data_IF_184673350949
#
_entry.id   IF_184673350949
#
_cell.length_a   1.000
_cell.length_b   1.000
_cell.length_c   1.000
_cell.angle_alpha   90.00
_cell.angle_beta   90.00
_cell.angle_gamma   90.00
#
_symmetry.space_group_name_H-M   'P 1'
#
loop_
_entity.id
_entity.type
_entity.pdbx_description
1 polymer ?
#
# COMPACT_ATOMS: atom_id res chain seq x y z
N UNK A 1 6.05 -31.38 3.77
CA UNK A 1 5.43 -30.12 3.55
C UNK A 1 4.43 -30.69 4.54
N UNK A 2 3.76 -29.44 5.13
CA UNK A 2 2.72 -29.94 6.32
C UNK A 2 1.30 -29.51 5.30
N UNK A 3 0.04 -29.41 5.79
CA UNK A 3 -1.11 -29.16 4.97
C UNK A 3 -1.30 -28.10 4.56
N UNK A 4 -0.61 -26.99 5.44
CA UNK A 4 -1.04 -25.40 5.69
C UNK A 4 0.45 -24.85 4.48
N UNK A 5 1.52 -25.88 4.55
CA UNK A 5 2.57 -25.17 3.20
C UNK A 5 1.93 -25.69 1.97
N UNK A 6 0.79 -26.56 1.81
CA UNK A 6 0.82 -27.00 0.11
C UNK A 6 -0.44 -25.98 0.04
N UNK A 7 -1.90 -25.71 1.19
CA UNK A 7 -2.36 -24.77 0.95
C UNK A 7 -1.92 -23.45 0.40
N UNK A 8 -1.05 -22.52 1.31
CA UNK A 8 -0.70 -21.86 1.06
C UNK A 8 0.31 -21.96 -0.26
N UNK A 9 0.93 -22.64 -0.84
CA UNK A 9 1.85 -22.61 -1.88
C UNK A 9 0.78 -22.65 -3.28
N UNK A 10 -0.61 -23.31 -2.97
CA UNK A 10 -1.73 -23.52 -3.84
C UNK A 10 -2.46 -21.84 -3.62
N UNK A 11 -1.96 -20.84 -2.69
CA UNK A 11 -3.19 -19.81 -2.83
C UNK A 11 -2.29 -18.75 -3.20
N UNK A 12 -1.01 -18.97 -2.86
CA UNK A 12 -0.54 -17.55 -3.13
C UNK A 12 0.08 -17.07 -4.78
N UNK A 13 -0.42 -16.37 -5.46
CA UNK A 13 -0.20 -16.18 -6.94
C UNK A 13 1.71 -16.39 -7.10
N UNK A 14 2.02 -16.60 -8.51
CA UNK A 14 3.25 -17.41 -8.72
C UNK A 14 4.30 -15.86 -8.27
N UNK A 15 5.45 -15.97 -8.08
CA UNK A 15 6.25 -14.79 -7.68
C UNK A 15 6.76 -14.01 -8.89
N UNK A 16 6.46 -14.64 -10.19
CA UNK A 16 6.60 -13.43 -11.69
C UNK A 16 5.16 -12.38 -11.14
N UNK A 17 4.28 -13.06 -10.68
CA UNK A 17 3.22 -12.52 -10.72
C UNK A 17 3.09 -11.27 -9.71
N UNK A 18 3.54 -11.84 -8.68
CA UNK A 18 3.91 -10.77 -7.22
C UNK A 18 4.92 -9.77 -7.62
N UNK A 19 6.04 -9.84 -8.27
CA UNK A 19 6.99 -9.25 -9.07
C UNK A 19 6.43 -8.03 -9.72
N UNK A 20 5.36 -8.33 -10.78
CA UNK A 20 5.01 -7.62 -11.74
C UNK A 20 4.07 -6.67 -11.14
N UNK A 21 3.67 -7.21 -9.96
CA UNK A 21 2.18 -6.75 -8.91
C UNK A 21 3.57 -5.45 -8.35
N UNK A 22 4.17 -5.94 -7.44
CA UNK A 22 5.02 -4.80 -6.99
C UNK A 22 5.66 -3.52 -8.09
N UNK A 23 6.14 -4.34 -8.83
CA UNK A 23 6.59 -2.80 -10.07
C UNK A 23 5.39 -2.64 -10.25
N UNK A 24 4.11 -2.90 -10.68
CA UNK A 24 2.92 -1.64 -11.06
C UNK A 24 2.46 -0.58 -9.90
N UNK A 25 2.86 -1.33 -8.89
CA UNK A 25 2.37 -0.16 -7.38
C UNK A 25 3.54 0.59 -7.51
N UNK A 26 4.19 0.24 -7.38
CA UNK A 26 5.55 1.36 -7.22
C UNK A 26 5.45 2.22 -8.24
N UNK A 27 5.38 2.26 -9.28
CA UNK A 27 4.97 2.94 -10.68
C UNK A 27 3.70 4.06 -10.11
N UNK A 28 2.89 3.53 -9.73
CA UNK A 28 1.19 3.81 -9.56
C UNK A 28 1.81 4.84 -8.76
N UNK A 29 2.12 4.61 -7.20
CA UNK A 29 2.30 5.51 -6.01
C UNK A 29 3.47 6.95 -6.30
N UNK A 30 4.47 6.77 -7.00
CA UNK A 30 5.14 7.30 -8.14
C UNK A 30 4.14 8.64 -8.78
N UNK A 31 3.30 7.91 -9.43
CA UNK A 31 2.39 8.64 -10.21
C UNK A 31 1.36 9.49 -9.52
N UNK A 32 0.89 9.10 -8.52
CA UNK A 32 0.28 9.84 -7.51
C UNK A 32 1.20 11.04 -6.55
N UNK A 33 2.34 10.94 -6.12
CA UNK A 33 3.29 11.46 -5.20
C UNK A 33 3.88 12.34 -6.67
N UNK A 34 4.18 12.13 -8.06
CA UNK A 34 4.56 13.58 -8.38
C UNK A 34 3.44 14.48 -8.77
N UNK A 35 2.41 13.69 -8.86
CA UNK A 35 1.06 14.64 -9.22
C UNK A 35 0.72 15.89 -7.72
N UNK A 36 1.12 15.36 -6.90
CA UNK A 36 0.70 15.96 -5.44
C UNK A 36 2.10 17.10 -5.22
N UNK A 37 2.92 17.14 -5.89
CA UNK A 37 4.12 17.47 -6.08
C UNK A 37 3.52 19.91 -6.06
N UNK A 38 3.04 19.63 -7.08
CA UNK A 38 2.43 20.87 -7.54
C UNK A 38 1.31 21.68 -6.29
N UNK A 39 0.41 20.67 -5.70
CA UNK A 39 -0.42 21.33 -4.67
C UNK A 39 0.52 21.79 -3.52
N UNK A 40 1.78 21.02 -2.94
CA UNK A 40 2.16 21.30 -1.99
C UNK A 40 3.48 22.51 -1.82
N UNK A 41 3.42 22.68 -3.32
CA UNK A 41 4.58 23.87 -3.40
C UNK A 41 5.00 25.12 -2.66
N UNK A 42 3.31 25.62 -2.36
CA UNK A 42 3.78 26.79 -1.81
C UNK A 42 3.73 26.59 0.23
N UNK A 43 3.28 25.39 0.50
CA UNK A 43 3.64 24.94 1.68
C UNK A 43 5.04 24.56 2.45
N UNK A 44 5.54 24.73 4.02
CA UNK A 44 6.52 24.55 4.29
C UNK A 44 7.16 23.52 4.25
N UNK A 45 6.31 22.52 3.60
CA UNK A 45 6.65 21.09 3.53
C UNK A 45 6.86 20.67 2.20
N UNK A 46 7.20 21.51 1.42
CA UNK A 46 7.03 21.25 -0.28
C UNK A 46 8.44 20.38 -0.30
N UNK A 47 9.52 20.30 0.17
CA UNK A 47 10.95 20.00 0.24
C UNK A 47 10.99 18.21 0.68
N UNK A 48 9.48 18.24 1.36
CA UNK A 48 9.53 17.01 1.92
C UNK A 48 8.93 16.53 1.45
N UNK A 49 8.08 16.82 0.62
CA UNK A 49 6.87 16.11 -0.34
C UNK A 49 8.00 15.39 -1.71
N UNK A 50 8.31 16.51 -1.94
CA UNK A 50 9.44 16.09 -3.26
C UNK A 50 10.56 15.25 -2.67
N UNK A 51 11.19 14.82 -1.56
CA UNK A 51 11.87 14.08 -1.50
C UNK A 51 10.83 12.48 -1.25
N UNK A 52 10.02 12.65 -0.93
CA UNK A 52 9.24 11.98 -0.95
C UNK A 52 8.91 11.06 -2.25
N UNK A 53 8.51 11.67 -2.82
CA UNK A 53 8.29 11.64 -4.39
C UNK A 53 9.61 11.11 -5.36
N UNK A 54 10.54 11.53 -4.87
CA UNK A 54 12.15 11.50 -5.55
C UNK A 54 12.19 9.72 -4.93
N UNK A 55 12.36 9.48 -3.83
CA UNK A 55 12.69 8.27 -3.18
C UNK A 55 11.65 6.97 -4.14
N UNK A 56 10.09 7.27 -4.17
CA UNK A 56 9.18 6.35 -4.93
C UNK A 56 9.37 6.05 -5.95
N UNK A 57 10.43 7.76 -7.32
CA UNK A 57 10.93 7.54 -8.14
C UNK A 57 11.84 6.71 -8.37
N UNK A 58 12.83 6.40 -7.18
CA UNK A 58 14.14 5.70 -7.39
C UNK A 58 13.63 3.99 -7.19
N UNK A 59 12.38 3.85 -6.50
CA UNK A 59 11.78 2.52 -6.02
C UNK A 59 11.39 2.13 -7.76
N UNK A 60 10.39 3.01 -8.24
CA UNK A 60 9.55 2.16 -9.55
C UNK A 60 11.03 2.40 -10.54
N UNK A 61 11.95 2.77 -10.86
CA UNK A 61 12.97 2.87 -12.00
C UNK A 61 13.86 1.33 -11.48
N UNK A 62 14.28 1.63 -9.75
CA UNK A 62 14.46 0.01 -10.07
C UNK A 62 13.92 -0.82 -10.64
N UNK A 63 12.22 -0.66 -9.67
CA UNK A 63 11.31 -2.08 -9.64
C UNK A 63 11.02 -2.13 -12.07
N UNK A 64 11.16 -1.03 -12.24
CA UNK A 64 11.18 -1.45 -13.90
C UNK A 64 12.08 -2.18 -14.76
N UNK A 65 13.32 -1.44 -13.90
CA UNK A 65 14.39 -2.10 -14.57
C UNK A 65 14.92 -3.60 -13.99
N UNK A 66 14.17 -4.11 -13.29
CA UNK A 66 14.26 -5.75 -12.40
C UNK A 66 12.90 -6.59 -12.84
N UNK A 67 11.79 -6.12 -13.72
CA UNK A 67 11.16 -6.85 -13.55
C UNK A 67 10.18 -6.37 -15.40
N UNK A 68 10.68 -5.02 -15.59
CA UNK A 68 10.40 -4.50 -16.84
C UNK A 68 9.00 -2.99 -16.95
N UNK A 69 8.70 -2.60 -18.27
CA UNK A 69 7.69 -1.86 -18.56
C UNK A 69 6.19 -2.17 -19.04
N UNK A 70 5.94 -3.21 -19.29
CA UNK A 70 5.40 -3.87 -19.80
C UNK A 70 3.99 -4.46 -19.14
N UNK A 71 2.92 -3.41 -20.25
CA UNK A 71 1.67 -3.34 -19.04
C UNK A 71 0.53 -4.89 -18.44
N UNK A 72 0.30 -5.07 -17.19
CA UNK A 72 -0.60 -6.18 -16.87
C UNK A 72 -1.73 -5.81 -16.57
N UNK A 73 -2.65 -6.21 -17.22
CA UNK A 73 -4.06 -5.83 -17.42
C UNK A 73 -4.71 -6.13 -15.99
N UNK A 74 -4.34 -7.28 -15.35
CA UNK A 74 -4.77 -7.79 -14.12
C UNK A 74 -4.42 -7.12 -13.10
N UNK A 75 -2.97 -6.53 -12.60
CA UNK A 75 -2.76 -5.86 -12.10
C UNK A 75 -2.74 -4.80 -11.61
N UNK A 76 -2.78 -3.65 -13.19
CA UNK A 76 -3.65 -2.24 -13.38
C UNK A 76 -4.65 -2.13 -12.80
N UNK A 77 -5.75 -3.08 -13.34
CA UNK A 77 -7.28 -3.03 -12.63
C UNK A 77 -6.85 -3.33 -11.08
N UNK A 78 -6.35 -3.95 -10.58
CA UNK A 78 -6.30 -4.28 -9.21
C UNK A 78 -5.71 -3.39 -8.33
N UNK A 79 -4.92 -2.22 -9.87
CA UNK A 79 -4.53 -0.90 -8.44
C UNK A 79 -5.13 0.17 -8.71
N UNK A 80 -5.95 0.10 -9.91
CA UNK A 80 -7.01 0.99 -10.29
C UNK A 80 -8.08 1.17 -9.34
N UNK A 81 -8.60 -0.39 -9.19
CA UNK A 81 -9.91 0.09 -8.42
C UNK A 81 -9.18 0.28 -6.64
N UNK A 82 -7.95 -0.15 -6.19
CA UNK A 82 -7.54 0.38 -5.02
C UNK A 82 -7.91 2.22 -5.16
N UNK A 83 -7.04 2.69 -5.71
CA UNK A 83 -6.86 3.61 -5.97
C UNK A 83 -8.33 4.54 -6.52
N UNK A 84 -9.08 4.58 -6.65
CA UNK A 84 -10.34 4.95 -7.45
C UNK A 84 -11.17 5.23 -5.76
N UNK A 85 -11.15 3.80 -4.89
CA UNK A 85 -11.65 3.30 -3.78
C UNK A 85 -11.21 4.23 -2.95
N UNK A 86 -10.06 4.69 -2.69
CA UNK A 86 -9.29 5.36 -1.86
C UNK A 86 -8.91 6.61 -2.53
N UNK A 87 -9.49 7.42 -3.10
CA UNK A 87 -9.43 8.80 -3.72
C UNK A 87 -9.72 9.47 -2.90
N UNK A 88 -8.89 10.62 -2.53
CA UNK A 88 -9.09 11.76 -1.02
C UNK A 88 -9.59 12.87 -1.77
N UNK A 89 -10.95 13.53 -0.88
CA UNK A 89 -11.29 14.82 -1.41
C UNK A 89 -10.89 15.77 -1.95
N UNK A 90 -9.40 15.98 -0.91
CA UNK A 90 -8.74 16.78 -1.30
C UNK A 90 -7.08 16.53 -1.55
N UNK A 91 -5.96 17.49 -1.23
CA UNK A 91 -4.95 16.55 -1.65
C UNK A 91 -3.96 16.21 -0.15
N UNK A 92 -4.89 16.86 0.54
CA UNK A 92 -4.00 16.17 2.03
C UNK A 92 -4.85 14.65 2.22
N UNK A 93 -6.30 14.37 2.18
CA UNK A 93 -6.54 13.45 2.00
C UNK A 93 -6.38 12.32 1.11
N UNK A 94 -5.17 12.76 0.03
CA UNK A 94 -4.66 11.91 -1.06
C UNK A 94 -3.41 11.60 -0.63
N UNK A 95 -2.83 12.43 -0.12
CA UNK A 95 -1.06 12.26 0.29
C UNK A 95 -1.36 11.42 1.08
N UNK A 96 -2.21 11.52 1.96
CA UNK A 96 -2.94 9.78 3.42
C UNK A 96 -2.87 9.11 2.42
N UNK A 97 -3.74 8.90 1.55
CA UNK A 97 -4.13 7.70 0.92
C UNK A 97 -2.81 7.09 0.33
N UNK A 98 -2.04 7.92 -0.34
CA UNK A 98 -0.24 7.36 -0.90
C UNK A 98 0.05 6.89 0.31
N UNK A 99 0.75 7.07 1.21
CA UNK A 99 1.03 6.63 2.41
C UNK A 99 0.28 5.61 2.88
N UNK A 100 -0.47 5.53 3.32
CA UNK A 100 -1.43 4.00 3.92
C UNK A 100 -1.28 3.23 2.80
N UNK A 101 -1.69 3.44 1.23
CA UNK A 101 -2.09 2.14 0.60
C UNK A 101 -0.14 2.04 0.30
N UNK A 102 0.63 2.64 0.07
CA UNK A 102 1.84 2.35 -0.41
C UNK A 102 2.43 1.39 1.03
N UNK A 103 1.61 1.07 2.43
CA UNK A 103 2.32 0.66 3.71
C UNK A 103 1.53 -0.73 3.30
N UNK A 104 0.11 -0.71 3.15
CA UNK A 104 -0.43 -1.66 2.97
C UNK A 104 -0.07 -2.65 1.57
N UNK A 105 0.16 -2.28 0.64
CA UNK A 105 0.67 -2.55 -0.90
C UNK A 105 1.84 -3.58 0.00
N UNK A 106 2.77 -2.78 0.47
CA UNK A 106 4.44 -3.36 0.95
C UNK A 106 3.95 -4.67 1.98
N UNK A 107 3.11 -4.11 3.14
CA UNK A 107 2.77 -5.79 3.68
C UNK A 107 2.11 -6.53 3.22
N UNK A 108 0.94 -6.59 2.56
CA UNK A 108 0.50 -7.69 1.52
C UNK A 108 1.68 -8.56 0.87
N UNK A 109 2.51 -7.86 -0.20
CA UNK A 109 3.58 -8.18 -1.31
C UNK A 109 4.30 -8.71 0.23
N UNK A 110 4.72 -8.30 1.23
CA UNK A 110 6.12 -9.37 1.93
C UNK A 110 5.19 -10.27 2.55
N UNK A 111 3.92 -10.15 2.83
CA UNK A 111 3.13 -11.34 3.47
C UNK A 111 2.92 -12.81 2.39
N UNK A 112 2.96 -12.18 1.47
CA UNK A 112 2.39 -13.59 0.16
C UNK A 112 4.15 -14.24 -0.43
N UNK A 113 5.01 -12.79 -0.94
CA UNK A 113 5.71 -12.87 -1.25
C UNK A 113 7.06 -12.78 -0.61
N UNK A 114 7.51 -13.16 0.41
CA UNK A 114 8.56 -13.24 1.28
C UNK A 114 9.99 -13.82 0.91
N UNK A 115 9.78 -14.70 -0.02
CA UNK A 115 11.08 -15.07 -0.94
C UNK A 115 10.37 -14.38 -1.87
N UNK A 116 11.93 -13.93 -2.73
CA UNK A 116 12.01 -13.38 -4.19
C UNK A 116 11.75 -12.51 -4.48
N UNK A 117 10.70 -10.95 -3.41
CA UNK A 117 10.99 -9.50 -3.68
C UNK A 117 11.83 -8.46 -2.87
N UNK A 118 13.08 -8.85 -2.47
CA UNK A 118 14.15 -8.40 -1.66
C UNK A 118 14.44 -7.04 -1.87
N UNK A 119 14.60 -6.96 -2.96
CA UNK A 119 15.30 -6.05 -4.43
C UNK A 119 13.85 -5.30 -4.55
N UNK A 120 12.38 -5.14 -4.35
CA UNK A 120 11.34 -4.75 -4.97
C UNK A 120 10.82 -3.99 -3.49
N UNK A 121 11.04 -4.46 -2.19
CA UNK A 121 10.53 -3.97 -1.25
C UNK A 121 11.44 -3.21 -0.24
N UNK A 122 11.32 -3.14 1.12
CA UNK A 122 11.52 -1.69 1.68
C UNK A 122 12.06 -0.26 1.75
N UNK A 123 10.63 -0.11 1.59
CA UNK A 123 9.79 1.81 1.24
C UNK A 123 10.19 2.37 2.89
N UNK A 124 10.42 1.86 3.69
CA UNK A 124 10.51 2.52 5.18
C UNK A 124 11.33 3.59 4.66
N UNK A 125 12.10 4.37 3.99
CA UNK A 125 12.78 5.76 4.25
C UNK A 125 11.81 6.61 3.81
N UNK A 126 11.00 6.56 2.36
CA UNK A 126 9.93 7.38 1.79
C UNK A 126 8.67 7.46 2.83
N UNK A 127 8.55 6.32 3.47
CA UNK A 127 7.37 6.46 4.21
C UNK A 127 7.81 6.96 5.61
N UNK A 128 8.90 7.38 6.41
CA UNK A 128 9.58 8.01 7.29
C UNK A 128 9.41 9.62 6.88
N UNK A 129 9.36 9.78 5.85
CA UNK A 129 9.90 11.14 5.19
C UNK A 129 8.27 11.49 4.94
N UNK A 130 7.40 11.02 4.49
CA UNK A 130 5.79 10.82 4.37
C UNK A 130 5.37 11.46 6.01
N UNK A 131 5.59 10.60 6.73
CA UNK A 131 5.19 10.88 8.38
C UNK A 131 6.05 12.00 8.94
N UNK A 132 7.25 12.29 8.64
CA UNK A 132 7.79 14.40 8.90
C UNK A 132 6.82 15.10 8.01
N UNK A 133 6.50 14.54 6.70
CA UNK A 133 5.55 15.60 6.46
C UNK A 133 4.13 15.91 6.91
N UNK A 134 3.32 14.88 7.99
CA UNK A 134 2.23 14.63 8.20
C UNK A 134 2.49 15.60 9.48
N UNK A 135 3.44 15.15 10.43
CA UNK A 135 3.42 16.03 11.70
C UNK A 135 3.75 17.61 11.76
N UNK A 136 4.18 17.95 10.31
CA UNK A 136 4.60 19.05 10.08
C UNK A 136 3.24 20.06 9.73
N UNK A 137 2.08 19.24 9.03
CA UNK A 137 0.84 19.56 8.57
C UNK A 137 0.27 19.54 9.73
N UNK A 138 -0.14 18.56 10.72
CA UNK A 138 -0.72 18.83 11.66
C UNK A 138 -0.19 19.89 13.22
N UNK A 139 0.90 20.52 12.63
CA UNK A 139 1.36 21.67 13.43
C UNK A 139 0.69 23.03 12.66
N UNK A 140 0.57 23.17 11.43
CA UNK A 140 -0.12 24.38 10.62
C UNK A 140 -1.81 24.05 11.09
N UNK A 141 -2.67 23.00 10.82
CA UNK A 141 -3.51 22.65 11.26
C UNK A 141 -3.83 21.47 12.07
N UNK A 142 -4.81 21.59 13.29
CA UNK A 142 -5.15 20.83 14.59
C UNK A 142 -5.92 20.18 14.25
N UNK A 143 -6.86 20.93 12.70
CA UNK A 143 -8.16 19.88 12.42
C UNK A 143 -7.75 18.74 11.65
N UNK A 144 -6.72 18.92 10.68
CA UNK A 144 -6.34 18.05 10.07
C UNK A 144 -6.26 16.07 10.76
N UNK A 145 -5.84 16.14 11.39
CA UNK A 145 -5.85 15.01 12.20
C UNK A 145 -6.60 14.38 12.76
N UNK A 146 -7.94 15.20 12.89
CA UNK A 146 -9.23 14.21 13.30
C UNK A 146 -10.06 13.34 11.96
N UNK A 147 -10.02 14.81 10.91
CA UNK A 147 -9.81 13.84 9.13
C UNK A 147 -9.60 13.23 8.80
N UNK A 148 -7.93 12.99 9.00
CA UNK A 148 -7.40 12.10 8.61
C UNK A 148 -7.42 10.74 9.36
N UNK A 149 -7.66 11.05 10.59
CA UNK A 149 -8.21 9.69 11.96
C UNK A 149 -9.06 8.46 11.01
N UNK A 150 -10.27 9.24 10.85
CA UNK A 150 -11.56 8.99 10.20
C UNK A 150 -11.13 8.58 8.69
N UNK A 151 -10.48 9.35 8.15
CA UNK A 151 -10.04 8.84 6.43
C UNK A 151 -9.50 7.25 6.25
N UNK A 152 -8.29 7.00 7.47
CA UNK A 152 -7.18 6.05 7.71
C UNK A 152 -7.65 4.95 7.80
N UNK A 153 -9.12 5.08 9.20
CA UNK A 153 -9.81 3.70 9.24
C UNK A 153 -10.78 2.99 8.12
N UNK A 154 -11.05 4.16 7.21
CA UNK A 154 -11.84 3.79 5.63
C UNK A 154 -10.97 2.93 4.93
N UNK A 155 -9.76 3.84 4.92
CA UNK A 155 -8.78 3.67 3.72
C UNK A 155 -8.47 2.05 4.53
N UNK A 156 -8.08 1.57 5.80
CA UNK A 156 -8.11 0.20 6.29
C UNK A 156 -9.06 -0.33 6.15
N UNK A 157 -9.80 -0.77 6.13
CA UNK A 157 -11.18 -1.45 5.33
C UNK A 157 -11.30 -2.08 3.95
N UNK A 158 -10.99 -0.41 3.17
CA UNK A 158 -10.91 -1.03 1.62
C UNK A 158 -9.73 -1.93 1.40
N UNK A 159 -8.47 -1.13 1.76
CA UNK A 159 -7.27 -1.85 1.66
C UNK A 159 -7.04 -3.29 2.20
N UNK A 160 -7.52 -3.71 2.88
CA UNK A 160 -7.49 -5.21 3.67
C UNK A 160 -8.30 -6.19 3.05
N UNK A 161 -9.92 -5.66 2.05
CA UNK A 161 -10.73 -6.62 1.29
C UNK A 161 -9.41 -6.28 -0.23
N UNK A 162 -9.15 -4.93 -0.51
CA UNK A 162 -8.18 -5.34 -1.85
C UNK A 162 -6.88 -6.53 -1.64
N UNK A 163 -6.20 -6.36 -0.52
CA UNK A 163 -5.00 -7.42 0.04
C UNK A 163 -5.52 -8.82 -0.41
N UNK A 164 -6.94 -8.91 -0.14
CA UNK A 164 -7.56 -10.45 -0.19
C UNK A 164 -7.47 -10.80 -1.96
N UNK A 165 -7.98 -9.71 -2.66
CA UNK A 165 -7.91 -9.88 -3.95
C UNK A 165 -6.83 -10.06 -4.71
N UNK A 166 -5.12 -10.37 -4.00
CA UNK A 166 -4.09 -10.74 -3.94
C UNK A 166 -4.14 -11.40 -4.66
N UNK A 167 -4.87 -12.75 -3.85
CA UNK A 167 -4.78 -14.57 -3.79
C UNK A 167 -6.05 -14.61 -4.65
N UNK A 168 -7.07 -14.01 -4.92
CA UNK A 168 -7.79 -14.37 -6.20
C UNK A 168 -9.23 -14.50 -4.74
N UNK A 169 -9.19 -14.18 -3.78
CA UNK A 169 -10.56 -14.11 -3.07
C UNK A 169 -11.24 -12.83 -3.03
N UNK A 170 -12.47 -12.70 -3.60
CA UNK A 170 -13.10 -11.34 -4.04
C UNK A 170 -14.11 -11.11 -2.97
N UNK A 171 -14.80 -9.43 -2.88
CA UNK A 171 -15.31 -9.25 -2.09
C UNK A 171 -16.65 -9.85 -1.69
N UNK A 172 -16.96 -10.45 -0.80
CA UNK A 172 -18.32 -11.30 0.02
C UNK A 172 -17.95 -12.86 -0.23
N UNK A 173 -16.68 -13.28 -0.85
CA UNK A 173 -16.04 -14.62 -0.89
C UNK A 173 -15.19 -15.45 0.39
N UNK A 174 -15.76 -16.50 0.87
CA UNK A 174 -15.15 -16.72 1.86
C UNK A 174 -13.80 -17.62 1.12
N UNK A 175 -12.71 -17.03 1.83
CA UNK A 175 -11.33 -18.14 1.37
C UNK A 175 -10.98 -19.45 1.02
N UNK A 176 -12.13 -20.07 1.72
CA UNK A 176 -12.42 -21.65 1.67
C UNK A 176 -12.96 -22.00 0.55
N UNK A 177 -13.56 -21.39 -0.11
CA UNK A 177 -14.37 -21.10 -1.64
C UNK A 177 -13.11 -21.28 -2.44
N UNK A 178 -12.03 -20.29 -2.35
CA UNK A 178 -11.10 -20.68 -3.46
C UNK A 178 -10.42 -21.60 -3.34
N UNK A 179 -9.87 -21.76 -2.22
CA UNK A 179 -9.31 -22.93 -1.64
C UNK A 179 -9.70 -23.67 -0.07
N UNK A 180 -9.71 -24.66 0.06
CA UNK A 180 -10.20 -25.47 1.59
C UNK A 180 -8.93 -25.33 2.21
N UNK A 181 -9.32 -24.54 3.64
CA UNK A 181 -8.17 -24.36 4.51
C UNK A 181 -7.54 -22.98 4.44
N UNK A 182 -7.80 -22.34 3.59
CA UNK A 182 -7.45 -21.03 3.18
C UNK A 182 -7.66 -19.68 4.29
N UNK A 183 -8.66 -20.09 5.06
CA UNK A 183 -9.55 -19.46 6.04
C UNK A 183 -8.33 -18.77 6.94
N UNK A 184 -7.46 -19.46 7.54
CA UNK A 184 -6.83 -19.11 8.26
C UNK A 184 -5.26 -18.69 8.10
N UNK A 185 -5.35 -18.78 6.78
CA UNK A 185 -3.89 -17.75 6.14
C UNK A 185 -4.41 -16.72 5.26
N UNK A 186 -5.57 -16.36 5.27
CA UNK A 186 -6.21 -15.23 5.19
C UNK A 186 -6.47 -14.12 6.19
N UNK A 187 -7.54 -14.67 7.12
CA UNK A 187 -6.73 -13.98 8.50
C UNK A 187 -6.09 -13.88 8.99
N UNK A 188 -4.65 -14.80 9.15
CA UNK A 188 -3.53 -14.40 9.79
C UNK A 188 -2.89 -12.85 8.97
N UNK A 189 -2.94 -12.88 7.39
CA UNK A 189 -2.72 -11.67 6.79
C UNK A 189 -3.49 -10.64 7.20
N UNK A 190 -4.94 -10.50 7.03
CA UNK A 190 -5.80 -9.44 7.69
C UNK A 190 -5.37 -9.01 8.95
N UNK A 191 -5.17 -9.78 10.12
CA UNK A 191 -4.87 -9.97 10.83
C UNK A 191 -3.24 -8.86 11.24
N UNK A 192 -2.83 -8.98 10.76
CA UNK A 192 -0.98 -8.21 10.16
C UNK A 192 -0.79 -7.41 9.85
N UNK A 193 -2.31 -7.22 8.46
CA UNK A 193 -2.21 -5.92 7.64
C UNK A 193 -2.80 -4.74 8.93
N UNK A 194 -3.42 -5.01 9.74
CA UNK A 194 -4.23 -3.94 10.77
C UNK A 194 -3.52 -3.68 11.59
N UNK A 195 -2.49 -4.59 12.30
CA UNK A 195 -1.38 -4.46 13.58
C UNK A 195 -0.37 -3.38 12.81
N UNK A 196 0.08 -3.63 11.52
CA UNK A 196 0.95 -2.66 10.73
C UNK A 196 -0.03 -1.49 10.56
N UNK A 197 -0.97 -1.25 10.23
CA UNK A 197 -1.84 -0.13 9.79
C UNK A 197 -2.20 0.82 11.43
N UNK A 198 -2.31 -0.05 12.72
CA UNK A 198 -2.40 0.41 13.77
C UNK A 198 -1.28 1.32 13.92
N UNK A 199 -0.35 0.69 14.16
CA UNK A 199 1.48 1.04 13.85
C UNK A 199 1.93 2.37 13.03
N UNK A 200 1.04 2.48 12.05
CA UNK A 200 1.21 3.60 10.97
C UNK A 200 0.78 4.92 11.67
N UNK A 201 -0.60 4.69 11.86
CA UNK A 201 -1.43 5.62 12.59
C UNK A 201 -0.72 5.93 13.96
N UNK A 202 -0.35 5.23 14.92
CA UNK A 202 0.14 5.57 16.00
C UNK A 202 1.16 6.53 15.75
N UNK A 203 2.15 6.15 14.47
CA UNK A 203 3.45 6.98 14.50
C UNK A 203 3.23 8.45 14.09
N UNK A 204 1.97 8.60 13.84
CA UNK A 204 1.07 9.85 13.56
C UNK A 204 0.70 10.56 14.32
N UNK A 205 0.27 10.06 15.86
CA UNK A 205 -0.49 10.14 16.89
C UNK A 205 -2.09 10.38 16.80
N UNK A 206 -2.38 9.58 15.66
CA UNK A 206 -3.80 9.20 15.30
C UNK A 206 -4.17 8.00 15.78
N UNK A 207 -5.61 8.26 16.05
CA UNK A 207 -6.37 6.99 16.44
C UNK A 207 -6.73 5.80 15.08
N UNK A 208 -6.46 5.17 15.03
CA UNK A 208 -6.63 3.62 14.51
C UNK A 208 -8.10 3.54 14.57
#
# INVERSE_FOLDING_TARGET
MTRETEIFAALVPAPDSLRVLATRALVSIERELNALRGEYASLSVALEVAKAADLFTALADRARAAVGTEPHAQSDALLTDLWQDTRGRNHFEQLFSVHLNAGFIEDALGHWGAEGLEDLLGWQEAHEVLVGVFKKLFELDNRLDDRLAMWGRRIAGISVLWSRRIVGVEAGQSPDEVIEGADQLVEAMVTELFAQHSRRMNALALAA
#
